data_IF_895483858010
#
_entry.id   IF_895483858010
#
_cell.length_a   1.000
_cell.length_b   1.000
_cell.length_c   1.000
_cell.angle_alpha   90.00
_cell.angle_beta   90.00
_cell.angle_gamma   90.00
#
_symmetry.space_group_name_H-M   'P 1'
#
loop_
_entity.id
_entity.type
_entity.pdbx_description
1 polymer ?
#
# COMPACT_ATOMS: atom_id res chain seq x y z
N UNK A 1 3.46 -5.24 -17.87
CA UNK A 1 3.19 -3.74 -18.48
C UNK A 1 3.44 -2.39 -18.10
N UNK A 2 4.11 -2.59 -16.56
CA UNK A 2 4.72 -1.42 -15.88
C UNK A 2 6.22 -1.18 -16.77
N UNK A 3 7.01 -1.87 -16.45
CA UNK A 3 8.41 -1.77 -17.52
C UNK A 3 8.32 -1.50 -18.44
N UNK A 4 6.93 -1.81 -19.61
CA UNK A 4 7.27 -1.42 -21.10
C UNK A 4 6.49 -0.22 -21.41
N UNK A 5 6.08 0.26 -20.42
CA UNK A 5 5.42 1.57 -20.90
C UNK A 5 6.51 2.87 -20.62
N UNK A 6 7.71 2.29 -20.10
CA UNK A 6 9.24 3.12 -19.62
C UNK A 6 9.63 3.47 -21.00
N UNK A 7 9.47 2.38 -21.82
CA UNK A 7 10.01 2.44 -23.29
C UNK A 7 9.55 3.49 -24.21
N UNK A 8 7.88 3.35 -23.72
CA UNK A 8 7.45 3.82 -25.00
C UNK A 8 7.54 5.39 -26.55
N UNK A 9 8.77 6.09 -25.37
CA UNK A 9 9.46 7.13 -25.78
C UNK A 9 10.68 7.02 -27.08
N UNK A 10 11.35 5.50 -27.07
CA UNK A 10 12.39 5.12 -27.50
C UNK A 10 12.12 3.01 -27.58
N UNK A 11 11.00 2.83 -27.88
CA UNK A 11 10.76 1.45 -28.66
C UNK A 11 11.48 0.97 -29.58
N UNK A 12 12.14 -0.35 -28.77
CA UNK A 12 13.00 -1.51 -29.57
C UNK A 12 12.43 -2.72 -30.23
N UNK A 13 12.60 -3.52 -31.04
CA UNK A 13 12.22 -4.36 -31.33
C UNK A 13 11.49 -5.70 -30.02
N UNK A 14 12.77 -5.52 -29.25
CA UNK A 14 12.45 -6.59 -27.94
C UNK A 14 11.41 -5.96 -27.40
N UNK A 15 10.95 -4.89 -27.17
CA UNK A 15 10.11 -4.24 -26.29
C UNK A 15 8.34 -5.08 -27.21
N UNK A 16 8.81 -4.55 -28.35
CA UNK A 16 7.86 -4.97 -29.31
C UNK A 16 7.10 -6.75 -29.35
N UNK A 17 8.35 -7.47 -28.91
CA UNK A 17 8.21 -8.59 -28.60
C UNK A 17 7.44 -9.17 -27.66
N UNK A 18 8.19 -8.54 -26.50
CA UNK A 18 7.90 -8.12 -25.03
C UNK A 18 6.10 -8.20 -24.92
N UNK A 19 5.66 -7.00 -25.89
CA UNK A 19 3.86 -6.76 -25.71
C UNK A 19 3.62 -7.40 -26.75
N UNK A 20 3.95 -8.64 -27.60
CA UNK A 20 3.42 -8.84 -28.17
C UNK A 20 3.11 -10.48 -27.14
N UNK A 21 3.78 -11.13 -26.56
CA UNK A 21 3.63 -11.72 -25.14
C UNK A 21 2.19 -11.26 -24.55
N UNK A 22 2.37 -9.95 -24.19
CA UNK A 22 1.43 -9.76 -23.50
C UNK A 22 -0.25 -9.91 -23.88
N UNK A 23 -0.09 -9.44 -25.43
CA UNK A 23 -1.59 -9.72 -26.11
C UNK A 23 -2.13 -11.32 -26.49
N UNK A 24 -0.68 -12.13 -26.54
CA UNK A 24 -0.72 -13.40 -26.26
C UNK A 24 -1.53 -14.09 -25.45
N UNK A 25 -0.81 -13.73 -24.05
CA UNK A 25 -1.76 -13.97 -22.84
C UNK A 25 -3.25 -13.48 -22.82
N UNK A 26 -3.36 -12.32 -22.95
CA UNK A 26 -5.26 -11.87 -23.02
C UNK A 26 -5.85 -12.47 -23.70
N UNK A 27 -5.34 -12.81 -25.27
CA UNK A 27 -5.85 -13.57 -26.28
C UNK A 27 -6.57 -15.06 -25.72
N UNK A 28 -5.42 -15.59 -24.77
CA UNK A 28 -5.64 -17.31 -24.46
C UNK A 28 -6.40 -17.09 -23.13
N UNK A 29 -6.57 -16.20 -22.41
CA UNK A 29 -7.30 -15.93 -21.29
C UNK A 29 -8.43 -14.98 -21.14
N UNK A 30 -9.20 -14.76 -22.32
CA UNK A 30 -10.17 -13.82 -22.66
C UNK A 30 -11.34 -12.90 -22.06
N UNK A 31 -11.58 -14.11 -20.89
CA UNK A 31 -12.70 -13.82 -19.59
C UNK A 31 -12.75 -13.70 -18.62
N UNK A 32 -10.93 -13.62 -18.68
CA UNK A 32 -10.65 -12.97 -16.85
C UNK A 32 -11.39 -11.65 -16.37
N UNK A 33 -11.91 -12.32 -15.07
CA UNK A 33 -12.66 -11.30 -14.59
C UNK A 33 -12.38 -11.06 -13.31
N UNK A 34 -12.90 -9.96 -12.61
CA UNK A 34 -12.65 -9.54 -11.49
C UNK A 34 -14.11 -9.72 -10.20
N UNK A 35 -14.17 -10.45 -9.47
CA UNK A 35 -14.95 -11.07 -8.90
C UNK A 35 -15.07 -10.27 -7.87
N UNK A 36 -16.26 -9.67 -7.78
CA UNK A 36 -17.00 -8.98 -6.89
C UNK A 36 -17.45 -9.49 -5.04
N UNK A 37 -16.53 -9.53 -4.34
CA UNK A 37 -16.71 -10.59 -3.26
C UNK A 37 -17.03 -8.90 -2.22
N UNK A 38 -17.90 -9.37 -1.15
CA UNK A 38 -18.01 -8.63 -0.14
C UNK A 38 -17.72 -9.49 1.54
N UNK A 39 -17.27 -10.39 1.35
CA UNK A 39 -16.57 -11.30 2.26
C UNK A 39 -15.25 -10.40 2.87
N UNK A 40 -14.92 -10.38 3.73
CA UNK A 40 -13.31 -10.37 4.34
C UNK A 40 -11.99 -10.71 3.65
N UNK A 41 -11.19 -10.37 3.09
CA UNK A 41 -10.14 -10.56 2.73
C UNK A 41 -9.56 -11.68 3.83
N UNK A 42 -9.36 -13.01 3.62
CA UNK A 42 -8.94 -13.94 4.67
C UNK A 42 -7.28 -14.30 5.17
N UNK A 43 -7.12 -13.58 4.45
CA UNK A 43 -5.66 -13.34 5.17
C UNK A 43 -5.43 -12.43 6.09
N UNK A 44 -6.46 -11.52 6.50
CA UNK A 44 -6.60 -10.81 7.51
C UNK A 44 -6.00 -11.06 8.80
N UNK A 45 -6.95 -12.20 9.38
CA UNK A 45 -6.85 -13.05 10.39
C UNK A 45 -5.31 -14.28 10.70
N UNK A 46 -5.25 -14.01 9.77
CA UNK A 46 -3.45 -14.42 9.39
C UNK A 46 -2.20 -13.33 9.65
N UNK A 47 -2.16 -12.65 9.33
CA UNK A 47 -1.57 -11.77 9.22
C UNK A 47 -1.07 -10.89 11.10
N UNK A 48 0.44 -11.15 11.62
CA UNK A 48 0.84 -10.35 12.46
C UNK A 48 0.69 -8.97 12.57
N UNK A 49 -0.27 -8.57 13.75
CA UNK A 49 -0.57 -6.96 13.34
C UNK A 49 -0.33 -7.02 15.07
N UNK A 50 0.60 -5.28 15.75
CA UNK A 50 0.80 -5.04 15.92
C UNK A 50 -0.66 -4.36 16.63
N UNK A 51 -1.04 -4.47 18.11
CA UNK A 51 -2.33 -3.48 18.41
C UNK A 51 -1.84 -3.09 19.54
N UNK A 52 -2.53 -1.94 20.35
CA UNK A 52 -2.30 -1.78 21.57
C UNK A 52 -1.47 -0.89 22.19
N UNK A 53 -0.52 -0.17 21.56
CA UNK A 53 0.64 0.73 21.82
C UNK A 53 -0.06 2.01 22.14
N UNK A 54 0.64 2.64 22.86
CA UNK A 54 0.71 3.98 23.45
C UNK A 54 1.37 5.30 22.80
N UNK A 55 0.70 5.90 21.96
CA UNK A 55 1.40 6.51 20.98
C UNK A 55 1.13 8.22 21.57
N UNK A 56 0.66 8.30 22.35
CA UNK A 56 0.06 10.02 23.00
C UNK A 56 1.74 10.36 23.12
N UNK A 57 2.77 10.16 23.65
CA UNK A 57 4.20 10.52 24.24
C UNK A 57 4.60 11.07 22.72
N UNK A 58 4.59 10.80 22.01
CA UNK A 58 5.19 10.59 20.49
C UNK A 58 4.30 11.00 19.62
N UNK A 59 2.65 11.14 19.20
CA UNK A 59 2.10 11.63 18.00
C UNK A 59 0.60 12.45 19.06
N UNK A 60 1.09 12.66 19.99
CA UNK A 60 -0.37 13.19 21.15
C UNK A 60 -1.75 13.61 19.89
N UNK A 61 -1.32 14.74 18.70
CA UNK A 61 -2.50 14.92 18.12
C UNK A 61 -2.85 14.11 16.92
N UNK A 62 -2.11 13.21 16.96
CA UNK A 62 -2.43 12.62 16.02
C UNK A 62 -3.86 11.49 15.46
N UNK A 63 -4.61 12.47 14.54
CA UNK A 63 -5.76 11.56 14.79
C UNK A 63 -6.05 11.59 12.90
N UNK A 64 -7.56 10.61 12.41
CA UNK A 64 -7.87 10.76 10.89
C UNK A 64 -8.34 12.20 10.71
N UNK A 65 -8.16 13.04 9.77
CA UNK A 65 -8.85 14.26 9.37
C UNK A 65 -10.09 13.85 8.93
N UNK A 66 -11.16 13.77 9.27
CA UNK A 66 -12.14 13.78 8.74
C UNK A 66 -13.29 14.93 8.57
N UNK A 67 -13.41 15.85 7.44
CA UNK A 67 -14.59 16.89 7.54
C UNK A 67 -16.05 16.78 8.02
N UNK A 68 -16.09 17.61 8.87
CA UNK A 68 -17.35 17.45 9.65
C UNK A 68 -18.87 17.85 8.63
N UNK A 69 -18.97 18.21 7.63
CA UNK A 69 -19.83 17.70 6.51
C UNK A 69 -19.75 16.87 5.81
N UNK A 70 -18.81 15.75 6.21
CA UNK A 70 -19.25 14.42 5.51
C UNK A 70 -20.13 13.77 5.41
N UNK A 71 -21.20 13.16 4.55
CA UNK A 71 -22.15 12.28 4.32
C UNK A 71 -22.62 11.60 5.52
N UNK A 72 -23.57 11.04 6.23
CA UNK A 72 -23.61 10.25 7.09
C UNK A 72 -23.49 8.50 6.64
N UNK A 73 -22.84 8.06 7.00
CA UNK A 73 -22.68 6.44 6.27
C UNK A 73 -23.59 5.90 6.69
N UNK A 74 -24.05 5.12 5.01
CA UNK A 74 -25.19 4.57 5.11
C UNK A 74 -24.39 2.94 4.78
N UNK A 75 -25.25 1.96 4.89
CA UNK A 75 -25.06 0.51 4.05
C UNK A 75 -24.38 -0.11 5.82
N UNK A 76 -23.78 -1.39 5.20
CA UNK A 76 -23.00 -2.58 5.90
C UNK A 76 -21.32 -1.74 5.54
N UNK A 77 -20.94 -1.99 6.88
CA UNK A 77 -19.17 -1.62 6.99
C UNK A 77 -18.53 -2.31 6.12
N UNK A 78 -17.59 -1.16 5.05
CA UNK A 78 -16.84 -2.04 4.28
C UNK A 78 -15.34 -1.74 4.74
N UNK A 79 -14.35 -2.81 4.72
CA UNK A 79 -13.39 -2.81 4.89
C UNK A 79 -12.18 -3.11 4.25
N UNK A 80 -11.21 -2.06 4.55
CA UNK A 80 -9.86 -2.02 3.56
C UNK A 80 -9.09 -2.37 3.82
N UNK A 81 -8.27 -3.71 3.25
CA UNK A 81 -7.22 -3.90 3.10
C UNK A 81 -6.31 -4.04 2.29
N UNK A 82 -4.86 -3.48 2.39
CA UNK A 82 -3.66 -2.82 1.20
C UNK A 82 -2.05 -4.30 1.76
N UNK A 83 -2.10 -4.55 0.49
CA UNK A 83 -0.81 -5.42 0.47
C UNK A 83 -0.01 -4.24 -0.41
N UNK A 84 1.19 -3.97 0.10
CA UNK A 84 2.62 -3.38 -0.30
C UNK A 84 3.55 -4.21 -0.06
N UNK A 85 4.36 -4.03 -1.19
CA UNK A 85 5.51 -4.60 -1.45
C UNK A 85 6.80 -3.60 -2.38
N UNK A 86 8.20 -3.99 -2.65
CA UNK A 86 8.87 -3.48 -2.87
C UNK A 86 9.75 -3.92 -3.85
N UNK A 87 10.00 -4.35 -5.43
CA UNK A 87 11.12 -5.12 -5.41
C UNK A 87 12.37 -3.54 -5.74
N UNK A 88 13.28 -4.62 -4.99
CA UNK A 88 14.68 -3.38 -4.55
C UNK A 88 15.45 -3.13 -5.79
N UNK A 89 15.67 -2.16 -6.34
CA UNK A 89 17.13 -2.05 -7.19
C UNK A 89 16.59 -2.37 -8.43
N UNK A 90 15.24 -3.13 -8.94
CA UNK A 90 14.97 -3.95 -10.19
C UNK A 90 15.36 -3.13 -11.49
N UNK A 91 15.28 -1.29 -11.44
CA UNK A 91 16.21 -0.68 -12.84
C UNK A 91 17.36 -0.82 -12.63
N UNK A 92 17.81 -1.60 -13.81
CA UNK A 92 19.23 -1.96 -13.74
C UNK A 92 20.33 -0.45 -14.24
N UNK A 93 19.70 0.34 -14.94
CA UNK A 93 20.25 1.59 -15.29
C UNK A 93 19.99 2.31 -14.39
N UNK A 94 18.66 2.61 -13.58
CA UNK A 94 18.65 3.89 -12.78
C UNK A 94 19.27 3.31 -11.16
N UNK A 95 19.01 2.15 -10.85
CA UNK A 95 19.06 1.40 -9.52
C UNK A 95 17.71 1.58 -8.76
N UNK A 96 16.71 2.11 -9.53
CA UNK A 96 15.47 2.88 -8.88
C UNK A 96 14.52 0.88 -8.75
N UNK A 97 13.98 1.42 -7.13
CA UNK A 97 12.99 0.35 -6.70
C UNK A 97 11.41 0.60 -7.46
N UNK A 98 10.56 -0.36 -7.67
CA UNK A 98 9.33 -0.37 -8.09
C UNK A 98 8.63 -0.63 -6.80
N UNK A 99 7.20 0.08 -6.67
CA UNK A 99 6.12 0.14 -5.72
C UNK A 99 5.30 -1.19 -6.00
N UNK A 100 4.67 -2.01 -5.12
CA UNK A 100 3.44 -2.53 -6.06
C UNK A 100 2.93 -2.36 -4.57
N UNK A 101 1.20 -2.01 -5.19
CA UNK A 101 0.12 -1.83 -3.97
C UNK A 101 -0.66 -2.76 -4.64
N UNK A 102 -1.53 -3.66 -3.86
CA UNK A 102 -2.92 -3.80 -4.04
C UNK A 102 -3.56 -3.12 -3.01
N UNK A 103 -5.27 -2.77 -3.48
CA UNK A 103 -6.41 -2.25 -2.05
C UNK A 103 -7.43 -2.92 -2.77
N UNK A 104 -7.70 -3.60 -1.92
CA UNK A 104 -9.45 -4.30 -1.50
C UNK A 104 -10.27 -3.66 -0.49
N UNK A 105 -11.50 -3.34 -1.28
CA UNK A 105 -12.49 -3.31 -0.07
C UNK A 105 -13.63 -4.93 -0.25
N UNK A 106 -13.49 -4.64 1.12
CA UNK A 106 -13.80 -6.64 1.66
C UNK A 106 -12.64 -7.32 0.98
N UNK A 107 -12.73 -8.23 0.27
CA UNK A 107 -12.20 -9.10 -0.88
C UNK A 107 -12.22 -8.52 -2.47
N UNK A 108 -12.60 -7.63 -2.80
CA UNK A 108 -12.53 -7.02 -4.08
C UNK A 108 -11.25 -6.73 -3.97
N UNK A 109 -10.41 -6.80 -5.18
CA UNK A 109 -9.56 -5.63 -5.20
C UNK A 109 -10.04 -4.30 -6.69
N UNK A 110 -10.03 -3.06 -5.67
CA UNK A 110 -10.34 -1.88 -6.66
C UNK A 110 -9.25 -1.33 -6.97
N UNK A 111 -7.73 -1.15 -6.17
CA UNK A 111 -6.79 -0.43 -7.16
C UNK A 111 -6.04 -1.69 -6.99
N UNK A 112 -5.41 -1.35 -8.13
CA UNK A 112 -3.37 -1.90 -8.18
C UNK A 112 -2.90 -1.23 -8.33
N UNK A 113 -1.19 -0.69 -8.33
CA UNK A 113 -0.66 -0.08 -8.14
C UNK A 113 1.13 -0.84 -8.90
N UNK A 114 1.55 -0.72 -9.65
CA UNK A 114 3.07 -0.62 -10.13
C UNK A 114 3.65 0.26 -10.68
N UNK A 115 4.68 0.94 -9.69
CA UNK A 115 5.27 2.16 -10.16
C UNK A 115 7.04 2.56 -9.84
N UNK A 116 7.63 2.45 -10.67
CA UNK A 116 9.21 2.62 -10.58
C UNK A 116 9.21 4.16 -9.04
N UNK A 117 9.96 4.33 -7.87
CA UNK A 117 10.02 4.97 -7.06
C UNK A 117 10.86 5.89 -7.71
N UNK A 118 10.59 7.56 -7.05
CA UNK A 118 11.12 8.13 -7.59
C UNK A 118 12.53 8.61 -6.67
N UNK A 119 13.10 8.03 -5.84
CA UNK A 119 14.15 8.14 -5.07
C UNK A 119 15.08 6.93 -5.21
N UNK A 120 16.44 6.27 -5.11
CA UNK A 120 16.69 5.48 -5.23
C UNK A 120 17.30 5.00 -3.63
N UNK A 121 16.90 4.28 -3.22
CA UNK A 121 17.10 3.34 -1.79
C UNK A 121 18.44 2.43 -2.05
N UNK A 122 19.15 2.56 -0.99
CA UNK A 122 20.55 1.59 -0.66
C UNK A 122 20.02 0.19 0.43
N UNK A 123 19.12 0.03 0.25
CA UNK A 123 18.54 -1.09 1.16
C UNK A 123 17.05 -1.41 0.79
N UNK A 124 16.90 -2.80 0.74
CA UNK A 124 14.94 -3.12 1.19
C UNK A 124 14.40 -2.31 1.66
N UNK A 125 15.02 -2.25 3.20
CA UNK A 125 14.27 -1.77 4.30
C UNK A 125 13.71 -0.26 3.78
N UNK A 126 14.46 0.40 3.11
CA UNK A 126 14.49 2.06 2.50
C UNK A 126 13.02 2.02 1.43
N UNK A 127 13.22 0.77 0.45
CA UNK A 127 12.34 0.83 -0.77
C UNK A 127 10.84 0.25 -0.13
N UNK A 128 11.18 -0.55 0.73
CA UNK A 128 10.17 -0.72 1.23
C UNK A 128 8.82 0.06 2.62
N UNK A 129 9.91 0.95 2.82
CA UNK A 129 9.74 2.06 3.32
C UNK A 129 8.93 3.06 2.75
N UNK A 130 9.59 3.77 1.87
CA UNK A 130 8.87 4.51 0.66
C UNK A 130 7.44 3.97 0.29
N UNK A 131 7.41 2.42 -0.04
CA UNK A 131 6.35 1.91 -0.59
C UNK A 131 5.02 1.99 0.51
N UNK A 132 5.50 1.58 1.52
CA UNK A 132 4.25 1.35 2.62
C UNK A 132 3.95 2.83 2.87
N UNK A 133 4.88 4.22 2.77
CA UNK A 133 4.17 5.68 2.94
C UNK A 133 3.81 5.57 1.74
N UNK A 134 3.78 5.52 0.13
CA UNK A 134 2.70 5.36 -0.85
C UNK A 134 1.38 4.43 -0.64
N UNK A 135 1.85 3.81 -0.03
CA UNK A 135 0.04 2.87 0.40
C UNK A 135 -0.73 3.79 1.98
N UNK A 136 0.21 4.27 3.00
CA UNK A 136 -0.33 5.33 3.76
C UNK A 136 -1.08 6.51 2.96
N UNK A 137 -0.83 7.13 1.91
CA UNK A 137 -1.42 8.42 1.18
C UNK A 137 -2.46 7.55 0.44
N UNK A 138 -1.88 7.04 -0.49
CA UNK A 138 -3.60 6.06 -0.96
C UNK A 138 -4.85 5.72 0.06
N UNK A 139 -4.26 4.84 1.20
CA UNK A 139 -5.25 4.94 2.32
C UNK A 139 -6.23 5.91 2.66
N UNK A 140 -5.45 6.85 2.72
CA UNK A 140 -5.95 8.50 3.39
C UNK A 140 -6.51 8.66 2.34
N UNK A 141 -6.12 8.72 1.23
CA UNK A 141 -7.37 9.40 -0.10
C UNK A 141 -8.34 8.08 -0.15
N UNK A 142 -8.28 6.86 -0.34
CA UNK A 142 -9.51 6.39 -0.47
C UNK A 142 -10.35 6.12 0.84
N UNK A 143 -10.25 6.39 1.91
CA UNK A 143 -10.72 6.56 3.24
C UNK A 143 -11.85 7.88 3.17
N UNK A 144 -10.87 9.07 2.92
CA UNK A 144 -11.98 10.08 2.18
C UNK A 144 -12.82 9.89 1.10
N UNK A 145 -12.32 9.52 -0.08
CA UNK A 145 -13.13 9.49 -1.22
C UNK A 145 -14.95 8.52 -1.09
N UNK A 146 -14.23 7.27 -0.14
CA UNK A 146 -15.27 6.44 0.28
C UNK A 146 -16.41 7.02 1.42
N UNK A 147 -15.84 7.72 2.40
CA UNK A 147 -16.74 8.64 2.93
C UNK A 147 -17.83 9.58 2.24
N UNK A 148 -16.70 9.61 1.22
CA UNK A 148 -17.83 11.20 0.87
C UNK A 148 -18.55 10.73 -0.20
N UNK A 149 -18.48 9.25 -0.38
CA UNK A 149 -19.38 8.86 -1.31
C UNK A 149 -21.10 7.77 -0.31
N UNK A 150 -20.89 8.32 1.40
CA UNK A 150 -21.73 7.78 2.45
C UNK A 150 -21.32 6.62 2.67
N UNK A 151 -20.06 5.93 2.55
CA UNK A 151 -20.24 4.18 2.77
C UNK A 151 -19.42 4.68 4.34
N UNK A 152 -20.02 3.15 4.78
CA UNK A 152 -19.73 3.20 6.37
C UNK A 152 -18.41 2.01 6.50
N UNK A 153 -16.98 3.03 6.97
CA UNK A 153 -15.77 2.28 6.75
C UNK A 153 -15.18 1.58 8.14
N UNK A 154 -14.91 0.75 8.08
CA UNK A 154 -14.15 0.45 9.53
C UNK A 154 -13.32 1.26 10.29
N UNK A 155 -13.09 1.06 11.31
CA UNK A 155 -12.45 1.88 12.07
C UNK A 155 -11.03 1.94 11.54
N UNK A 156 -10.42 1.08 11.17
CA UNK A 156 -8.89 0.56 10.74
C UNK A 156 -8.83 0.34 9.54
N UNK A 157 -8.09 0.60 9.06
CA UNK A 157 -7.68 -0.11 7.24
C UNK A 157 -6.39 -0.88 8.08
N UNK A 158 -6.35 -2.06 7.44
CA UNK A 158 -5.30 -3.09 7.30
C UNK A 158 -3.94 -2.87 6.29
N UNK A 159 -2.90 -2.52 6.56
CA UNK A 159 -1.94 -2.71 5.76
C UNK A 159 -1.00 -3.59 5.87
N UNK A 160 -0.85 -4.52 4.92
CA UNK A 160 0.35 -5.55 4.88
C UNK A 160 1.44 -5.71 4.15
N UNK A 161 2.63 -6.14 4.59
CA UNK A 161 4.17 -5.85 4.27
C UNK A 161 5.02 -7.06 4.47
N UNK A 162 5.30 -7.34 3.84
CA UNK A 162 6.59 -8.65 4.07
C UNK A 162 7.93 -8.50 4.63
N UNK A 163 8.34 -6.72 4.97
CA UNK A 163 9.24 -7.05 5.37
C UNK A 163 8.96 -6.27 7.18
N UNK A 164 9.06 -7.26 7.93
CA UNK A 164 9.10 -7.51 9.36
C UNK A 164 9.78 -5.68 10.24
N UNK A 165 11.23 -5.99 9.48
CA UNK A 165 12.10 -4.62 9.85
C UNK A 165 11.40 -3.41 9.88
N UNK A 166 10.48 -3.38 9.08
CA UNK A 166 9.42 -2.00 8.68
C UNK A 166 8.28 -1.61 9.78
N UNK A 167 7.63 -3.21 9.17
CA UNK A 167 6.64 -3.22 10.42
C UNK A 167 6.93 -2.84 11.91
N UNK A 168 8.10 -2.97 12.39
CA UNK A 168 8.02 -3.48 13.78
C UNK A 168 8.72 -1.95 13.86
N UNK A 169 10.12 -1.37 13.17
CA UNK A 169 10.51 -0.06 13.38
C UNK A 169 9.15 0.85 12.96
N UNK A 170 7.90 0.49 12.43
CA UNK A 170 6.92 2.18 12.32
C UNK A 170 6.23 1.43 13.50
N UNK A 171 5.92 0.10 13.87
CA UNK A 171 4.59 -0.09 14.97
C UNK A 171 4.81 0.29 16.37
N UNK A 172 6.39 0.28 16.75
CA UNK A 172 6.70 0.13 17.99
C UNK A 172 6.92 1.61 18.37
N UNK A 173 6.56 2.53 19.13
CA UNK A 173 6.38 4.00 19.50
C UNK A 173 8.06 4.32 19.71
N UNK A 174 8.95 3.46 20.76
CA UNK A 174 10.14 3.37 21.18
C UNK A 174 11.26 3.22 19.85
N UNK A 175 11.17 2.77 18.83
CA UNK A 175 11.73 2.27 18.10
C UNK A 175 12.04 3.72 17.46
N UNK A 176 13.68 3.82 16.67
CA UNK A 176 14.15 5.12 16.48
C UNK A 176 15.16 4.59 14.75
N UNK A 177 14.59 5.56 14.31
CA UNK A 177 14.87 5.96 12.79
C UNK A 177 16.31 5.90 12.30
N UNK A 178 17.30 5.20 12.29
CA UNK A 178 18.40 5.60 11.78
C UNK A 178 18.85 6.00 10.27
N UNK A 179 18.30 6.38 9.34
CA UNK A 179 18.66 6.91 8.33
C UNK A 179 17.69 7.49 7.85
N UNK A 180 18.51 9.30 8.47
CA UNK A 180 17.44 10.64 8.33
C UNK A 180 17.01 10.86 7.24
N UNK A 181 17.15 10.29 5.80
CA UNK A 181 16.65 11.00 4.70
C UNK A 181 15.18 10.26 4.58
N UNK A 182 15.25 8.94 5.15
CA UNK A 182 13.77 8.64 4.89
C UNK A 182 12.72 8.79 6.97
N UNK A 183 12.71 10.20 7.14
CA UNK A 183 12.30 10.48 8.41
C UNK A 183 10.96 10.94 8.06
N UNK A 184 10.72 11.59 6.64
CA UNK A 184 9.60 12.15 5.94
C UNK A 184 8.15 10.66 6.05
N UNK A 185 9.24 10.03 5.35
CA UNK A 185 8.59 8.62 5.13
C UNK A 185 7.92 7.83 6.51
N UNK A 186 9.05 8.04 7.03
CA UNK A 186 8.77 7.28 8.38
C UNK A 186 8.12 7.59 9.42
N UNK A 187 8.00 9.19 9.84
CA UNK A 187 6.69 9.80 10.82
C UNK A 187 5.23 9.83 10.20
N UNK A 188 5.54 9.75 8.45
CA UNK A 188 4.20 9.75 7.53
C UNK A 188 3.14 8.43 8.31
N UNK A 189 4.04 6.67 8.58
CA UNK A 189 3.59 5.63 8.57
C UNK A 189 3.28 5.97 9.85
N UNK A 190 4.08 6.38 10.82
CA UNK A 190 3.84 6.29 12.34
C UNK A 190 2.67 6.99 13.13
N UNK A 191 2.15 8.39 12.14
CA UNK A 191 1.09 9.21 12.30
C UNK A 191 -0.07 8.94 12.03
N UNK A 192 0.25 7.68 11.12
CA UNK A 192 -1.20 6.81 10.39
C UNK A 192 -1.80 6.07 11.24
N UNK A 193 -0.64 5.39 12.11
CA UNK A 193 -0.65 4.27 13.04
C UNK A 193 -1.32 4.96 14.33
N UNK A 194 -0.61 6.22 14.79
CA UNK A 194 -1.08 6.73 16.16
C UNK A 194 -2.72 7.41 16.13
N UNK A 195 -3.04 7.72 14.71
CA UNK A 195 -3.70 8.13 14.29
C UNK A 195 -5.04 6.82 14.66
N UNK A 196 -4.64 6.15 14.62
CA UNK A 196 -5.40 4.43 14.84
C UNK A 196 -6.65 4.68 13.63
N UNK A 197 -6.38 5.07 12.45
CA UNK A 197 -7.14 4.42 11.48
C UNK A 197 -6.26 3.32 10.31
N UNK A 198 -5.11 3.30 10.61
CA UNK A 198 -4.73 2.21 10.05
C UNK A 198 -3.25 1.01 11.20
N UNK A 199 -3.58 -0.20 10.96
CA UNK A 199 -3.02 -1.31 11.63
C UNK A 199 -2.08 -1.42 10.14
N UNK A 200 -0.97 -1.89 10.73
CA UNK A 200 0.30 -2.15 9.89
C UNK A 200 0.53 -3.67 10.36
N UNK A 201 0.29 -4.69 9.50
CA UNK A 201 1.22 -6.09 9.80
C UNK A 201 2.02 -6.23 8.88
N UNK A 202 2.57 -8.08 9.71
CA UNK A 202 3.20 -8.58 8.22
C UNK A 202 2.67 -9.45 8.20
N UNK A 203 3.26 -10.28 6.85
CA UNK A 203 2.34 -11.37 5.90
C UNK A 203 3.91 -11.83 5.37
N UNK A 204 4.04 -13.15 5.61
CA UNK A 204 5.02 -13.51 4.85
C UNK A 204 4.95 -14.17 3.46
N UNK A 205 6.04 -13.84 3.13
CA UNK A 205 6.21 -14.12 1.65
C UNK A 205 6.12 -15.49 1.00
N UNK A 206 5.25 -16.16 0.75
CA UNK A 206 5.97 -17.88 -0.50
C UNK A 206 6.42 -17.58 -0.81
#
# INVERSE_FOLDING_TARGET
>A
ISTLSQYSMALREGHLIALQRVFGYLSKYPDGMIPIDVNDAPIRDKAMITKGQNWIEFYPDACEDIPYDMLDPMGDEARLTVYVDADHARDKVTRRSVTGIILLVNNTPLIWISKRQKTVETSTYGSELVAARVAIDLIIEMRYKLRMLGVKLEKQTVLLGDNMSVVLNTTIPSSSLKKKHLACAYHRIREAIAGNFVLFGHIESK
#
